data_IF_621996265132
#
_entry.id   IF_621996265132
#
_cell.length_a   1.000
_cell.length_b   1.000
_cell.length_c   1.000
_cell.angle_alpha   90.00
_cell.angle_beta   90.00
_cell.angle_gamma   90.00
#
_symmetry.space_group_name_H-M   'P 1'
#
loop_
_entity.id
_entity.type
_entity.pdbx_description
1 polymer ?
#
# COMPACT_ATOMS: atom_id res chain seq x y z
N UNK A 1 -7.41 9.97 10.63
CA UNK A 1 -6.56 8.76 10.12
C UNK A 1 -7.26 8.02 8.99
N UNK A 2 -8.21 7.18 9.07
CA UNK A 2 -8.68 6.24 7.89
C UNK A 2 -9.87 7.02 6.98
N UNK A 3 -10.44 8.09 7.11
CA UNK A 3 -11.42 8.65 6.13
C UNK A 3 -10.08 9.57 4.93
N UNK A 4 -8.95 9.69 5.74
CA UNK A 4 -7.96 10.20 4.17
C UNK A 4 -7.76 9.06 3.85
N UNK A 5 -7.01 7.81 4.30
CA UNK A 5 -7.10 6.69 3.27
C UNK A 5 -8.09 6.30 2.35
N UNK A 6 -9.38 6.73 2.62
CA UNK A 6 -10.86 6.59 2.14
C UNK A 6 -10.66 7.78 0.22
N UNK A 7 -10.06 8.46 0.39
CA UNK A 7 -9.99 9.90 -0.37
C UNK A 7 -11.28 10.34 -0.11
N UNK A 8 -12.06 10.08 1.70
CA UNK A 8 -13.32 11.51 1.90
C UNK A 8 -12.62 12.25 2.71
N UNK A 9 -11.39 12.89 2.56
CA UNK A 9 -10.53 14.23 3.15
C UNK A 9 -9.70 14.29 2.19
N UNK A 10 -8.98 15.32 2.57
CA UNK A 10 -7.25 16.22 2.18
C UNK A 10 -6.13 14.96 2.61
N UNK A 11 -5.79 14.44 1.66
CA UNK A 11 -4.86 13.29 2.11
C UNK A 11 -3.59 13.41 1.05
N UNK A 12 -3.12 14.06 0.58
CA UNK A 12 -2.03 14.17 -0.02
C UNK A 12 -0.41 13.90 0.29
N UNK A 13 -0.48 14.37 1.47
CA UNK A 13 0.64 13.90 2.12
C UNK A 13 0.78 12.27 2.58
N UNK A 14 -0.24 11.78 2.62
CA UNK A 14 -0.61 9.88 3.14
C UNK A 14 -0.38 9.52 1.32
N UNK A 15 -0.77 10.29 0.33
CA UNK A 15 -0.56 9.50 -1.06
C UNK A 15 0.89 9.67 -1.80
N UNK A 16 1.62 10.61 -1.08
CA UNK A 16 3.21 11.02 -1.20
C UNK A 16 4.27 9.98 -0.89
N UNK A 17 3.39 9.28 0.52
CA UNK A 17 4.41 8.82 1.67
C UNK A 17 4.28 7.66 0.79
N UNK A 18 2.74 6.89 0.77
CA UNK A 18 2.59 5.67 0.57
C UNK A 18 3.29 5.44 -0.71
N UNK A 19 3.43 6.60 -2.19
CA UNK A 19 4.22 5.86 -3.44
C UNK A 19 5.30 5.63 -2.88
N UNK A 20 6.30 6.49 -1.67
CA UNK A 20 7.52 6.32 -1.79
C UNK A 20 7.73 5.11 -0.61
N UNK A 21 7.07 4.86 0.60
CA UNK A 21 7.25 3.47 1.28
C UNK A 21 7.11 2.89 -0.15
N UNK A 22 6.05 2.35 -0.85
CA UNK A 22 5.77 1.21 -1.55
C UNK A 22 6.94 1.19 -3.06
N UNK A 23 7.52 1.96 -3.12
CA UNK A 23 8.39 1.92 -4.63
C UNK A 23 9.65 1.59 -3.31
N UNK A 24 9.76 2.25 -2.06
CA UNK A 24 10.91 1.36 -1.61
C UNK A 24 11.02 -0.29 -1.40
N UNK A 25 10.34 -0.64 -0.69
CA UNK A 25 9.81 -2.13 -0.91
C UNK A 25 9.56 -2.71 -2.15
N UNK A 26 9.15 -1.90 -3.12
CA UNK A 26 9.60 -2.55 -4.69
C UNK A 26 11.02 -2.86 -4.90
N UNK A 27 11.81 -1.53 -4.90
CA UNK A 27 13.57 -1.60 -5.02
C UNK A 27 13.98 -3.02 -4.06
N UNK A 28 13.59 -2.90 -2.91
CA UNK A 28 13.79 -3.79 -1.89
C UNK A 28 13.74 -5.52 -1.61
N UNK A 29 12.55 -5.68 -3.36
CA UNK A 29 12.45 -7.00 -3.55
C UNK A 29 10.86 -7.60 -2.57
N UNK A 30 10.57 -6.56 -1.72
CA UNK A 30 9.56 -6.87 -0.26
C UNK A 30 8.00 -6.94 -1.03
N UNK A 31 7.43 -7.81 -0.39
CA UNK A 31 5.56 -7.79 -0.24
C UNK A 31 4.95 -6.18 -0.04
N UNK A 32 4.29 -5.85 -0.62
CA UNK A 32 3.63 -4.33 -0.88
C UNK A 32 2.73 -4.21 0.60
N UNK A 33 2.28 -5.38 0.82
CA UNK A 33 1.42 -4.93 1.98
C UNK A 33 1.77 -6.36 3.08
N UNK A 34 2.80 -6.53 2.88
CA UNK A 34 2.92 -7.64 4.10
C UNK A 34 3.10 -8.99 3.72
N UNK A 35 3.61 -10.00 5.06
CA UNK A 35 3.26 -11.54 4.40
C UNK A 35 2.21 -11.79 5.88
N UNK A 36 1.47 -12.88 5.56
CA UNK A 36 0.34 -13.08 6.15
C UNK A 36 0.74 -14.60 6.83
N UNK A 37 0.17 -15.40 7.88
CA UNK A 37 0.18 -16.71 8.28
C UNK A 37 -1.34 -17.19 8.00
N UNK A 38 -1.78 -16.73 8.00
CA UNK A 38 -3.17 -17.35 6.99
C UNK A 38 -3.55 -17.55 6.01
N UNK A 39 -4.21 -18.75 5.63
CA UNK A 39 -4.55 -18.85 4.28
C UNK A 39 -5.45 -18.22 3.69
N UNK A 40 -5.28 -18.08 2.18
CA UNK A 40 -5.84 -17.16 1.17
C UNK A 40 -6.88 -16.73 1.71
N UNK A 41 -7.82 -17.82 1.75
CA UNK A 41 -9.29 -17.49 1.70
C UNK A 41 -9.92 -16.94 2.99
N UNK A 42 -8.89 -16.96 3.53
CA UNK A 42 -8.99 -16.11 5.19
C UNK A 42 -8.40 -15.36 5.58
N UNK A 43 -7.55 -14.92 4.95
CA UNK A 43 -7.28 -13.91 4.44
C UNK A 43 -8.03 -12.83 3.49
N UNK A 44 -8.93 -13.34 2.50
CA UNK A 44 -9.96 -12.64 1.34
C UNK A 44 -11.38 -12.14 3.24
N UNK A 45 -11.53 -13.56 3.73
CA UNK A 45 -12.74 -13.02 4.53
C UNK A 45 -12.31 -12.26 5.17
N UNK A 46 -11.11 -11.76 6.14
CA UNK A 46 -10.85 -10.82 6.52
C UNK A 46 -10.78 -9.21 6.31
N UNK A 47 -10.21 -9.18 4.91
CA UNK A 47 -10.58 -8.11 4.27
C UNK A 47 -11.63 -7.66 3.97
N UNK A 48 -12.66 -8.54 3.80
CA UNK A 48 -14.29 -8.06 3.85
C UNK A 48 -15.14 -7.56 5.08
N UNK A 49 -14.59 -8.55 5.91
CA UNK A 49 -14.96 -8.16 7.61
C UNK A 49 -14.41 -6.72 7.41
N UNK A 50 -13.07 -6.62 7.54
CA UNK A 50 -12.25 -5.13 8.29
C UNK A 50 -13.10 -4.07 7.06
N UNK A 51 -13.50 -4.22 5.65
CA UNK A 51 -13.55 -3.02 4.87
C UNK A 51 -14.60 -2.27 5.55
N UNK A 52 -13.99 -0.71 5.33
CA UNK A 52 -15.29 0.54 6.05
C UNK A 52 -15.31 0.19 7.36
N UNK A 53 -15.03 -0.59 8.21
CA UNK A 53 -15.92 -0.61 9.33
C UNK A 53 -15.15 0.30 10.31
N UNK A 54 -14.45 1.28 9.60
CA UNK A 54 -14.38 2.81 10.15
C UNK A 54 -15.51 3.04 10.13
N UNK A 55 -16.24 3.50 9.49
CA UNK A 55 -17.73 3.93 9.36
C UNK A 55 -18.23 3.86 10.41
N UNK A 56 -18.10 2.26 10.54
CA UNK A 56 -19.29 1.90 12.12
C UNK A 56 -18.82 2.05 13.49
N UNK A 57 -17.72 2.60 13.59
CA UNK A 57 -16.49 3.03 14.89
C UNK A 57 -17.13 3.25 15.89
N UNK A 58 -18.77 4.42 15.88
CA UNK A 58 -19.51 4.53 17.26
C UNK A 58 -20.35 3.32 17.62
N UNK A 59 -20.08 1.84 16.99
CA UNK A 59 -21.13 0.84 17.01
C UNK A 59 -20.25 -0.33 17.59
N UNK A 60 -19.13 -0.68 17.10
CA UNK A 60 -18.17 -1.46 17.65
C UNK A 60 -17.00 -1.35 16.75
N UNK A 61 -15.86 -1.16 17.56
CA UNK A 61 -14.48 -0.64 17.10
C UNK A 61 -13.49 -2.07 16.50
N UNK A 62 -13.67 -1.58 15.46
CA UNK A 62 -13.31 -3.03 14.27
C UNK A 62 -11.92 -2.83 13.65
N UNK A 63 -10.93 -3.60 13.33
CA UNK A 63 -10.10 -3.43 13.14
C UNK A 63 -9.42 -4.43 12.36
N UNK A 64 -8.82 -3.58 11.29
CA UNK A 64 -7.95 -4.71 10.54
C UNK A 64 -6.35 -4.64 10.93
N UNK A 65 -6.11 -6.47 11.37
CA UNK A 65 -5.21 -6.86 11.55
C UNK A 65 -4.07 -8.15 10.60
N UNK A 66 -4.60 -8.03 9.64
CA UNK A 66 -4.47 -8.66 8.31
C UNK A 66 -3.88 -8.30 7.23
N UNK A 67 -2.39 -8.73 7.24
CA UNK A 67 -1.93 -8.64 5.73
C UNK A 67 -2.87 -8.92 4.70
N UNK A 68 -3.04 -8.70 3.84
CA UNK A 68 -3.87 -9.25 2.51
C UNK A 68 -4.01 -8.24 1.19
N UNK A 69 -3.82 -9.50 0.13
CA UNK A 69 -3.54 -8.07 -1.07
C UNK A 69 -4.94 -7.27 -1.62
N UNK A 70 -6.42 -7.09 -0.74
CA UNK A 70 -7.31 -6.63 -1.41
C UNK A 70 -7.65 -5.57 -0.90
N UNK A 71 -6.75 -4.22 -1.23
CA UNK A 71 -6.82 -2.94 -0.56
C UNK A 71 -7.58 -2.30 -2.02
N UNK A 72 -7.73 -2.66 -3.28
CA UNK A 72 -8.31 -1.78 -4.54
C UNK A 72 -8.02 -0.69 -4.96
N UNK A 73 -6.41 -0.71 -5.09
CA UNK A 73 -5.54 -0.12 -5.79
C UNK A 73 -5.01 -1.03 -7.17
N UNK A 74 -4.40 -0.19 -8.05
CA UNK A 74 -3.81 -0.88 -9.04
C UNK A 74 -2.32 -0.69 -8.61
N UNK A 75 -1.65 -1.82 -8.00
CA UNK A 75 -0.31 -1.66 -7.95
C UNK A 75 0.85 -1.73 -8.99
N UNK A 76 0.56 -1.52 -10.23
CA UNK A 76 1.48 -1.58 -11.15
C UNK A 76 1.67 -0.27 -11.20
N UNK A 77 1.53 1.06 -10.75
CA UNK A 77 1.96 2.19 -10.35
C UNK A 77 2.67 2.49 -9.38
N UNK A 78 3.13 1.48 -8.51
CA UNK A 78 4.45 1.59 -7.68
C UNK A 78 5.62 0.89 -8.10
N UNK A 79 5.43 -0.15 -9.38
CA UNK A 79 6.54 -1.08 -9.94
C UNK A 79 7.01 0.14 -11.11
N UNK A 80 6.34 1.29 -11.90
CA UNK A 80 6.50 1.90 -12.92
C UNK A 80 7.64 2.66 -12.25
N UNK A 81 6.52 2.83 -11.15
CA UNK A 81 7.61 4.38 -10.30
C UNK A 81 9.03 3.94 -10.08
N UNK A 82 8.87 2.59 -9.43
CA UNK A 82 10.34 1.99 -9.11
C UNK A 82 11.04 2.04 -10.25
N UNK A 83 10.84 1.29 -11.48
CA UNK A 83 11.47 1.14 -12.86
C UNK A 83 11.86 2.47 -13.50
N UNK A 84 11.48 3.46 -13.24
CA UNK A 84 11.86 5.06 -13.32
C UNK A 84 12.89 5.53 -12.65
N UNK A 85 12.90 5.65 -11.37
CA UNK A 85 13.97 5.86 -10.68
C UNK A 85 15.03 5.02 -10.90
N UNK A 86 14.94 3.56 -10.77
CA UNK A 86 15.81 3.04 -11.17
C UNK A 86 17.08 3.15 -12.27
N UNK A 87 16.46 3.27 -13.53
CA UNK A 87 16.95 4.23 -14.87
C UNK A 87 17.81 4.93 -14.38
N UNK A 88 16.69 6.28 -13.87
CA UNK A 88 17.47 7.86 -13.52
C UNK A 88 18.34 7.48 -12.64
N UNK A 89 18.76 6.46 -11.77
CA UNK A 89 19.58 6.26 -10.92
C UNK A 89 20.97 6.11 -11.42
N UNK A 90 20.94 4.66 -12.48
CA UNK A 90 21.82 4.46 -13.40
C UNK A 90 22.13 4.95 -14.41
N UNK A 91 21.33 6.29 -15.21
CA UNK A 91 21.91 7.21 -16.21
C UNK A 91 22.80 8.28 -15.61
N UNK A 92 22.52 8.39 -14.32
CA UNK A 92 23.17 9.59 -12.59
C UNK A 92 24.51 9.17 -12.58
N UNK A 93 24.38 7.76 -12.64
CA UNK A 93 26.13 6.73 -12.38
C UNK A 93 26.87 7.18 -13.54
N UNK A 94 26.14 6.40 -14.62
CA UNK A 94 26.93 6.78 -16.21
C UNK A 94 27.76 8.26 -16.50
N UNK A 95 26.97 9.45 -16.50
CA UNK A 95 27.25 10.65 -16.90
C UNK A 95 28.16 11.57 -15.55
N UNK A 96 28.76 10.59 -14.58
CA UNK A 96 29.57 10.47 -13.31
C UNK A 96 30.99 10.02 -13.57
N UNK A 97 31.14 9.51 -14.38
CA UNK A 97 32.23 8.33 -14.82
C UNK A 97 32.56 8.95 -16.03
#
# INVERSE_FOLDING_TARGET
>A
MTLRFYGMSENAREVQMDMREMVDKVKAGQPLYGVSTLPVDVQGMAARQSRYSALFFAVLPWFNFVNHNQHGVDTAKYYQQAERELEAERLGKSSSS
#
